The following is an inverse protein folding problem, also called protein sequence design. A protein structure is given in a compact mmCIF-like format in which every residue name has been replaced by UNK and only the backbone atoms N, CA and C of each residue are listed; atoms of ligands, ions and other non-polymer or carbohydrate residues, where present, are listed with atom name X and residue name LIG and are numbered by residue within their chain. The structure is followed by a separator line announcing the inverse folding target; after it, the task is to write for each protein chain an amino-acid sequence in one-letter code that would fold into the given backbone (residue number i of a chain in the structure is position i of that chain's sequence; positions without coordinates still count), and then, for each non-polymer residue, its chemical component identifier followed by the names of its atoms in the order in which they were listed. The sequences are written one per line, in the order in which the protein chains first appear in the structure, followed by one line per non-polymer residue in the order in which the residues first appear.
data_IF_124048693565
#
_entry.id   IF_124048693565
#
_cell.length_a   1.000
_cell.length_b   1.000
_cell.length_c   1.000
_cell.angle_alpha   90.00
_cell.angle_beta   90.00
_cell.angle_gamma   90.00
#
_symmetry.space_group_name_H-M   'P 1'
#
loop_
_entity.id
_entity.type
_entity.pdbx_description
1 polymer ?
#
# COMPACT_ATOMS: atom_id res chain seq x y z
N UNK A 1 -33.12 17.94 4.26
CA UNK A 1 -31.48 17.78 3.54
C UNK A 1 -31.50 16.70 2.98
N UNK A 2 -30.38 16.86 2.00
CA UNK A 2 -29.71 16.23 0.47
C UNK A 2 -28.98 14.60 1.20
N UNK A 3 -29.62 13.68 0.63
CA UNK A 3 -28.92 12.62 1.30
C UNK A 3 -27.54 12.06 0.64
N UNK A 4 -26.82 11.57 1.81
CA UNK A 4 -25.44 11.81 1.15
C UNK A 4 -25.02 11.21 -0.29
N UNK A 5 -25.13 10.54 -0.70
CA UNK A 5 -25.50 9.52 -2.31
C UNK A 5 -26.00 11.05 -2.95
N UNK A 6 -26.99 11.97 -3.10
CA UNK A 6 -27.28 12.82 -3.53
C UNK A 6 -25.94 13.63 -3.64
N UNK A 7 -25.25 13.92 -2.57
CA UNK A 7 -23.78 14.77 -2.72
C UNK A 7 -22.96 14.15 -3.10
N UNK A 8 -22.90 12.50 -2.86
CA UNK A 8 -21.63 11.87 -3.90
C UNK A 8 -21.72 12.37 -5.19
N UNK A 9 -23.38 12.00 -5.88
CA UNK A 9 -23.26 12.42 -6.98
C UNK A 9 -23.10 13.75 -8.05
N UNK A 10 -23.34 14.88 -7.15
CA UNK A 10 -22.92 15.90 -7.45
C UNK A 10 -21.27 16.43 -7.61
N UNK A 11 -20.46 15.56 -6.61
CA UNK A 11 -19.04 15.17 -6.48
C UNK A 11 -18.89 14.69 -7.54
N UNK A 12 -19.69 13.32 -8.38
CA UNK A 12 -19.02 12.49 -8.90
C UNK A 12 -19.14 13.45 -10.15
N UNK A 13 -20.71 14.44 -10.57
CA UNK A 13 -20.45 14.93 -12.10
C UNK A 13 -19.38 16.15 -12.16
N UNK A 14 -18.92 16.69 -11.26
CA UNK A 14 -18.20 18.25 -10.87
C UNK A 14 -16.54 17.07 -10.96
N UNK A 15 -16.20 16.08 -10.81
CA UNK A 15 -14.41 15.26 -10.81
C UNK A 15 -13.93 15.00 -12.56
N UNK A 16 -15.88 15.27 -13.60
CA UNK A 16 -15.41 14.94 -14.98
C UNK A 16 -14.86 16.06 -15.12
N UNK A 17 -14.47 17.28 -14.95
CA UNK A 17 -13.65 18.31 -15.14
C UNK A 17 -12.39 17.89 -15.39
N UNK A 18 -11.83 17.09 -14.50
CA UNK A 18 -10.26 17.16 -14.24
C UNK A 18 -9.81 15.23 -14.48
N UNK A 19 -11.26 14.69 -15.30
CA UNK A 19 -10.98 12.91 -15.51
C UNK A 19 -12.06 12.40 -15.79
N UNK A 20 -12.25 11.27 -17.03
CA UNK A 20 -13.69 10.24 -16.81
C UNK A 20 -13.57 9.37 -15.68
N UNK A 21 -14.55 8.57 -15.95
CA UNK A 21 -14.40 7.41 -14.88
C UNK A 21 -13.12 6.07 -14.87
N UNK A 22 -12.50 6.16 -13.46
CA UNK A 22 -12.07 4.85 -13.59
C UNK A 22 -12.77 3.98 -13.95
N UNK A 23 -11.85 2.48 -15.01
CA UNK A 23 -12.37 1.39 -15.39
C UNK A 23 -12.82 0.83 -13.69
N UNK A 24 -13.84 -0.42 -14.50
CA UNK A 24 -13.91 -1.19 -13.15
C UNK A 24 -13.96 -2.50 -13.77
N UNK A 25 -12.90 -3.25 -13.85
CA UNK A 25 -12.62 -4.14 -15.10
C UNK A 25 -12.14 -6.00 -14.40
N UNK A 26 -12.85 -6.62 -15.15
CA UNK A 26 -12.85 -8.29 -14.56
C UNK A 26 -11.65 -8.52 -14.94
N UNK A 27 -10.79 -9.30 -14.38
CA UNK A 27 -9.62 -9.84 -13.84
C UNK A 27 -9.84 -10.89 -14.44
N UNK A 28 -9.90 -11.69 -15.36
CA UNK A 28 -10.29 -12.98 -15.95
C UNK A 28 -8.63 -14.22 -14.57
N UNK A 29 -7.43 -13.60 -14.99
CA UNK A 29 -7.14 -14.34 -13.93
C UNK A 29 -7.23 -15.15 -12.33
N UNK A 30 -7.40 -13.33 -11.62
CA UNK A 30 -8.14 -14.09 -10.02
C UNK A 30 -9.10 -14.51 -10.18
N UNK A 31 -9.75 -14.26 -11.22
CA UNK A 31 -11.08 -14.76 -11.42
C UNK A 31 -11.24 -16.72 -11.36
N UNK A 32 -10.45 -16.81 -12.47
CA UNK A 32 -9.89 -18.41 -12.28
C UNK A 32 -9.34 -18.81 -11.03
N UNK A 33 -8.29 -18.49 -10.41
CA UNK A 33 -7.57 -18.45 -9.17
C UNK A 33 -8.27 -18.92 -8.30
N UNK A 34 -9.51 -17.74 -8.33
CA UNK A 34 -10.60 -17.84 -6.63
C UNK A 34 -11.64 -18.55 -6.89
N UNK A 35 -11.90 -18.86 -8.45
CA UNK A 35 -13.29 -19.33 -8.86
C UNK A 35 -14.53 -18.13 -8.60
N UNK A 36 -14.03 -16.96 -8.25
CA UNK A 36 -14.91 -15.81 -8.23
C UNK A 36 -15.12 -14.66 -9.44
N UNK A 37 -16.09 -14.17 -9.17
CA UNK A 37 -15.80 -12.84 -10.50
C UNK A 37 -15.20 -11.74 -9.97
N UNK A 38 -13.95 -11.82 -10.44
CA UNK A 38 -13.35 -10.41 -9.76
C UNK A 38 -13.34 -9.44 -10.25
N UNK A 39 -13.17 -8.46 -9.72
CA UNK A 39 -13.35 -7.02 -10.91
C UNK A 39 -12.44 -5.96 -10.11
N UNK A 40 -11.35 -4.95 -10.58
CA UNK A 40 -10.84 -4.48 -10.19
C UNK A 40 -11.75 -2.67 -10.35
N UNK A 41 -11.28 -1.95 -9.56
CA UNK A 41 -11.61 -1.04 -9.42
C UNK A 41 -10.54 0.05 -9.61
N UNK A 42 -9.64 0.36 -10.82
CA UNK A 42 -8.68 1.02 -11.52
C UNK A 42 -8.42 2.08 -11.10
N UNK A 43 -8.24 2.80 -9.50
CA UNK A 43 -7.92 4.22 -9.55
C UNK A 43 -6.72 4.62 -9.60
N UNK A 44 -5.56 3.44 -9.85
CA UNK A 44 -4.47 3.77 -10.21
C UNK A 44 -4.49 4.16 -11.79
N UNK A 45 -5.23 4.36 -12.22
CA UNK A 45 -5.66 4.39 -13.95
C UNK A 45 -5.87 6.22 -14.09
N UNK A 46 -6.25 6.76 -12.58
CA UNK A 46 -6.65 8.16 -12.30
C UNK A 46 -5.13 9.13 -12.89
N UNK A 47 -5.23 10.77 -13.26
CA UNK A 47 -4.38 11.34 -14.04
C UNK A 47 -3.14 11.35 -12.28
N UNK A 48 -3.22 11.25 -11.39
CA UNK A 48 -2.49 11.08 -10.44
C UNK A 48 -2.31 10.04 -10.21
N UNK A 49 -2.56 9.11 -10.56
CA UNK A 49 -2.16 7.26 -10.29
C UNK A 49 -2.58 6.96 -9.01
N UNK A 50 -3.80 7.43 -8.28
CA UNK A 50 -4.37 7.60 -6.82
C UNK A 50 -5.62 7.70 -6.63
N UNK A 51 -6.52 7.56 -5.98
CA UNK A 51 -7.73 7.79 -5.49
C UNK A 51 -8.18 9.59 -5.09
N UNK A 52 -6.54 9.78 -4.25
CA UNK A 52 -6.49 10.82 -3.23
C UNK A 52 -6.63 11.70 -3.87
N UNK A 53 -6.72 12.24 -5.53
CA UNK A 53 -7.47 13.14 -6.01
C UNK A 53 -8.80 13.89 -5.76
N UNK A 54 -9.72 12.66 -5.58
CA UNK A 54 -11.19 12.95 -5.47
C UNK A 54 -11.12 13.78 -4.54
N UNK A 55 -11.03 13.29 -3.47
CA UNK A 55 -11.04 13.75 -1.91
C UNK A 55 -10.62 15.35 -2.13
N UNK A 56 -9.12 15.89 -2.31
CA UNK A 56 -8.56 16.63 -2.80
C UNK A 56 -9.52 17.81 -3.05
N UNK A 57 -10.04 17.55 -4.56
CA UNK A 57 -10.99 17.82 -5.69
C UNK A 57 -11.85 18.94 -4.86
N UNK A 58 -13.34 17.69 -4.31
CA UNK A 58 -13.82 17.63 -3.53
C UNK A 58 -13.76 18.93 -2.34
N UNK A 59 -13.09 18.79 -1.67
CA UNK A 59 -12.42 19.42 -0.44
C UNK A 59 -12.69 21.36 -1.55
N UNK A 60 -11.68 21.18 -1.76
CA UNK A 60 -11.63 22.67 -2.74
C UNK A 60 -12.55 23.29 -3.18
N UNK A 61 -13.28 22.40 -4.06
CA UNK A 61 -14.51 22.83 -5.07
C UNK A 61 -15.17 23.45 -3.96
N UNK A 62 -15.72 22.55 -2.63
CA UNK A 62 -16.63 23.04 -1.48
C UNK A 62 -16.42 24.43 -0.54
N UNK A 63 -14.59 24.40 -0.63
CA UNK A 63 -14.05 25.48 0.06
C UNK A 63 -14.40 26.85 -0.66
N UNK A 64 -13.98 26.92 -1.72
CA UNK A 64 -14.06 27.78 -3.22
C UNK A 64 -15.78 28.29 -2.93
N UNK A 65 -16.37 27.49 -3.02
CA UNK A 65 -18.01 27.74 -3.29
C UNK A 65 -18.69 28.20 -2.09
N UNK A 66 -17.96 28.22 -0.76
CA UNK A 66 -18.66 28.21 0.66
C UNK A 66 -17.52 29.60 0.51
N UNK A 67 -17.17 30.40 0.09
CA UNK A 67 -16.81 31.64 -0.05
C UNK A 67 -15.20 31.73 0.73
N UNK A 68 -14.21 31.02 0.77
CA UNK A 68 -13.53 30.79 1.13
C UNK A 68 -12.28 31.77 0.13
N UNK A 69 -11.97 32.46 0.67
CA UNK A 69 -11.09 33.14 0.12
C UNK A 69 -9.45 33.30 0.26
N UNK A 70 -9.06 32.14 0.80
CA UNK A 70 -7.56 31.72 1.13
C UNK A 70 -6.96 31.67 0.03
N UNK A 71 -6.04 32.23 -0.45
CA UNK A 71 -4.84 32.14 -2.05
C UNK A 71 -4.34 30.87 -1.51
N UNK A 72 -4.03 30.85 -0.62
CA UNK A 72 -2.72 29.70 -0.17
C UNK A 72 -4.03 28.59 0.59
N UNK A 73 -3.33 27.16 0.12
CA UNK A 73 -3.38 26.42 0.39
C UNK A 73 -2.51 25.09 0.87
N UNK A 74 -1.92 24.57 1.99
CA UNK A 74 -0.95 23.81 2.65
C UNK A 74 -1.50 22.23 2.59
N UNK A 75 -0.85 21.39 2.50
CA UNK A 75 -0.37 20.08 2.95
C UNK A 75 0.93 19.63 3.49
N UNK A 76 0.46 18.54 4.15
CA UNK A 76 1.59 17.34 4.82
C UNK A 76 2.16 16.05 3.95
N UNK A 77 2.77 15.73 3.26
CA UNK A 77 2.60 14.45 1.87
C UNK A 77 4.10 14.26 1.20
N UNK A 78 4.70 13.38 1.14
CA UNK A 78 5.34 12.76 0.26
C UNK A 78 4.75 12.03 -0.82
N UNK A 79 3.74 11.88 -0.99
CA UNK A 79 3.04 10.90 -1.88
C UNK A 79 2.03 11.04 -2.57
N UNK A 80 0.82 10.00 -2.92
CA UNK A 80 -0.04 10.42 -3.42
C UNK A 80 -0.94 11.15 -2.99
N UNK A 81 -1.28 11.78 -1.68
CA UNK A 81 -1.78 12.82 -1.42
C UNK A 81 -0.98 14.41 -1.94
N UNK A 82 0.06 14.34 -2.04
CA UNK A 82 0.26 15.62 -2.28
C UNK A 82 0.69 15.54 -3.65
N UNK A 83 0.65 14.21 -4.55
CA UNK A 83 0.38 14.48 -5.77
C UNK A 83 -1.07 14.99 -6.42
N UNK A 84 -1.99 14.53 -5.39
CA UNK A 84 -3.90 14.92 -5.78
C UNK A 84 -4.03 16.10 -5.12
N UNK A 85 -2.93 16.77 -4.40
CA UNK A 85 -2.92 17.94 -3.99
C UNK A 85 -2.60 19.01 -4.57
N UNK A 86 -1.47 18.82 -5.36
CA UNK A 86 -0.86 19.92 -6.19
C UNK A 86 -1.18 19.80 -8.02
N UNK A 87 -2.13 19.04 -8.05
CA UNK A 87 -2.75 18.73 -9.81
C UNK A 87 -3.93 19.73 -9.37
N UNK A 88 -4.49 19.90 -7.69
CA UNK A 88 -5.63 20.19 -7.57
C UNK A 88 -5.44 21.82 -7.53
N UNK A 89 -4.36 22.34 -6.70
CA UNK A 89 -3.87 23.61 -6.86
C UNK A 89 -3.83 24.29 -8.14
N UNK A 90 -3.54 23.66 -9.13
CA UNK A 90 -3.46 23.88 -10.55
C UNK A 90 -4.25 24.05 -11.17
N UNK A 91 -5.15 23.04 -11.31
CA UNK A 91 -6.57 22.79 -11.99
C UNK A 91 -7.47 24.64 -11.07
N UNK A 92 -7.08 24.35 -10.06
CA UNK A 92 -8.08 25.45 -9.53
C UNK A 92 -7.59 27.13 -9.14
N UNK A 93 -6.32 27.18 -10.14
CA UNK A 93 -5.12 28.22 -9.95
C UNK A 93 -4.87 28.56 -8.47
N UNK A 94 -4.77 28.15 -7.92
CA UNK A 94 -4.86 28.09 -6.10
C UNK A 94 -3.45 27.87 -6.32
N UNK A 95 -2.31 28.69 -5.01
CA UNK A 95 -0.98 28.42 -3.96
C UNK A 95 -1.19 27.55 -3.18
N UNK A 96 -0.47 26.37 -3.33
CA UNK A 96 0.06 25.46 -2.38
C UNK A 96 1.35 25.20 -2.03
N UNK A 97 1.51 24.92 -0.76
CA UNK A 97 2.69 24.53 0.19
C UNK A 97 2.75 23.11 0.71
N UNK A 98 3.65 22.28 -0.24
CA UNK A 98 3.82 21.09 0.06
C UNK A 98 4.78 20.81 0.97
N UNK A 99 4.57 20.31 2.61
CA UNK A 99 6.06 19.84 3.64
C UNK A 99 5.78 18.49 3.27
N UNK A 100 7.79 17.91 2.91
CA UNK A 100 7.90 17.17 3.15
C UNK A 100 8.59 16.67 3.86
N UNK A 101 9.22 15.60 4.26
CA UNK A 101 10.64 14.80 4.64
C UNK A 101 12.14 15.47 4.38
N UNK A 102 12.92 15.69 4.66
CA UNK A 102 14.07 16.09 4.12
C UNK A 102 14.78 15.03 3.26
N UNK A 103 14.44 13.51 3.94
CA UNK A 103 15.24 12.32 3.27
C UNK A 103 14.09 11.86 2.09
N UNK A 104 13.16 12.54 2.03
CA UNK A 104 12.03 12.21 0.80
C UNK A 104 13.11 11.77 -0.59
N UNK A 105 13.04 11.00 -1.42
CA UNK A 105 13.64 10.80 -2.78
C UNK A 105 13.05 11.62 -3.93
N UNK A 106 13.90 12.25 -4.01
CA UNK A 106 14.39 13.06 -5.33
C UNK A 106 13.00 13.17 -6.23
N UNK A 107 12.87 12.10 -6.92
CA UNK A 107 12.04 10.81 -7.66
C UNK A 107 10.14 11.69 -7.17
N UNK A 108 9.99 11.39 -5.85
CA UNK A 108 8.73 11.77 -5.22
C UNK A 108 8.56 13.24 -5.15
N UNK A 109 9.57 14.09 -5.09
CA UNK A 109 9.49 15.54 -5.16
C UNK A 109 9.44 16.05 -6.31
N UNK A 110 9.66 15.45 -7.56
CA UNK A 110 10.03 15.73 -8.94
C UNK A 110 8.40 15.63 -9.25
N UNK A 111 8.28 14.48 -9.08
CA UNK A 111 6.75 14.20 -9.42
C UNK A 111 6.01 15.12 -9.24
N UNK A 112 5.78 15.24 -7.26
CA UNK A 112 4.96 16.47 -7.19
C UNK A 112 4.53 17.54 -7.68
N UNK A 113 6.48 18.11 -7.89
CA UNK A 113 6.46 19.21 -8.42
C UNK A 113 5.90 19.29 -10.45
N UNK A 114 6.23 18.30 -10.76
CA UNK A 114 4.98 17.95 -12.48
C UNK A 114 3.77 18.36 -11.79
N UNK A 115 3.11 17.72 -11.33
CA UNK A 115 1.90 17.92 -11.27
C UNK A 115 1.29 19.08 -10.58
N UNK A 116 1.96 19.87 -9.74
CA UNK A 116 1.91 21.29 -9.38
C UNK A 116 2.10 22.26 -10.09
N UNK A 117 3.39 22.22 -11.09
CA UNK A 117 3.77 23.31 -11.91
C UNK A 117 4.15 24.75 -11.57
N UNK A 118 3.90 26.17 -11.42
CA UNK A 118 4.24 27.21 -10.64
C UNK A 118 3.10 27.24 -9.42
N UNK A 119 2.20 26.37 -9.42
CA UNK A 119 1.37 26.74 -8.16
C UNK A 119 1.74 25.69 -7.14
N UNK A 120 2.98 25.42 -7.05
CA UNK A 120 3.03 24.48 -5.90
C UNK A 120 4.58 25.23 -5.19
N UNK A 121 4.76 25.03 -4.07
CA UNK A 121 6.00 25.15 -3.45
C UNK A 121 6.38 23.79 -2.64
N UNK A 122 7.58 23.15 -3.12
CA UNK A 122 7.57 22.07 -2.00
C UNK A 122 8.69 22.24 -0.92
N UNK A 123 8.53 22.24 0.67
CA UNK A 123 9.12 22.54 1.29
C UNK A 123 9.70 21.58 2.31
N UNK A 124 11.14 21.22 2.44
CA UNK A 124 11.92 20.26 3.41
C UNK A 124 11.57 20.31 4.46
N UNK A 125 11.29 19.88 5.74
CA UNK A 125 10.96 20.23 6.92
C UNK A 125 11.44 18.60 7.32
N UNK A 126 12.44 18.82 8.51
CA UNK A 126 12.06 17.11 9.41
C UNK A 126 12.56 15.67 8.95
N UNK A 127 13.06 14.99 9.50
CA UNK A 127 13.11 13.61 9.18
C UNK A 127 11.56 12.66 9.28
N UNK A 128 10.65 12.98 9.88
CA UNK A 128 9.44 12.66 9.94
C UNK A 128 8.41 12.92 9.38
N UNK A 129 7.46 12.42 8.91
CA UNK A 129 6.23 12.89 8.72
C UNK A 129 5.54 13.49 9.98
N UNK A 130 5.61 13.20 11.47
CA UNK A 130 4.83 14.38 12.12
C UNK A 130 5.65 15.39 12.52
N UNK A 131 7.05 15.48 11.86
CA UNK A 131 7.45 16.96 11.97
C UNK A 131 7.01 17.63 10.79
N UNK A 132 6.57 17.48 9.42
CA UNK A 132 6.16 17.99 8.10
C UNK A 132 4.63 18.23 8.82
N UNK A 133 3.69 17.47 9.31
CA UNK A 133 2.56 17.50 9.78
C UNK A 133 2.43 18.94 10.59
N UNK A 134 3.36 18.71 11.93
CA UNK A 134 3.33 20.40 12.61
C UNK A 134 4.07 21.35 12.01
N UNK A 135 5.31 21.22 11.25
CA UNK A 135 5.76 22.53 10.34
C UNK A 135 4.30 23.09 9.46
N UNK A 136 3.44 22.59 8.75
CA UNK A 136 2.54 22.18 8.08
C UNK A 136 1.11 23.09 8.48
N UNK A 137 0.97 22.66 9.83
CA UNK A 137 0.05 23.23 10.60
C UNK A 137 0.24 24.97 11.24
N UNK A 138 1.91 24.91 11.68
CA UNK A 138 2.23 26.26 12.08
C UNK A 138 2.02 26.73 10.59
N UNK A 139 2.36 26.76 9.72
CA UNK A 139 2.46 27.51 8.55
C UNK A 139 1.47 27.85 8.38
N UNK A 140 0.11 27.04 8.32
CA UNK A 140 -1.08 27.20 7.95
C UNK A 140 -2.00 28.05 8.79
N UNK A 141 -1.67 28.54 10.22
CA UNK A 141 -2.02 29.33 11.25
C UNK A 141 -1.19 30.54 10.53
N UNK A 142 -0.02 30.94 10.66
CA UNK A 142 0.79 32.39 10.15
C UNK A 142 0.59 32.90 8.97
N UNK A 143 0.44 31.89 8.02
CA UNK A 143 0.18 32.44 6.32
C UNK A 143 -1.37 33.01 6.21
N UNK A 144 -2.31 32.40 7.02
CA UNK A 144 -3.47 32.99 6.83
C UNK A 144 -4.07 31.64 5.77
N UNK A 145 -3.55 30.55 5.80
CA UNK A 145 -3.77 29.21 4.14
C UNK A 145 -4.74 28.78 4.54
N UNK A 146 -4.95 27.85 4.19
CA UNK A 146 -6.10 26.47 4.31
C UNK A 146 -5.24 25.00 4.28
N UNK A 147 -5.34 24.49 5.35
CA UNK A 147 -5.11 23.10 5.07
C UNK A 147 -5.84 21.74 4.69
N UNK A 148 -5.19 21.11 3.69
CA UNK A 148 -5.76 20.14 3.03
C UNK A 148 -5.50 18.77 3.84
N UNK A 149 -6.38 18.31 4.06
CA UNK A 149 -6.41 16.73 4.96
C UNK A 149 -5.81 15.80 4.19
N UNK A 150 -5.24 14.44 4.59
CA UNK A 150 -5.38 13.37 3.31
C UNK A 150 -6.00 12.40 3.95
N UNK A 151 -7.42 12.45 4.70
CA UNK A 151 -8.36 11.80 5.18
C UNK A 151 -9.28 12.29 5.72
N UNK A 152 -8.87 13.02 7.17
CA UNK A 152 -10.21 13.60 8.08
C UNK A 152 -10.73 14.24 8.11
N UNK A 153 -11.40 14.38 6.99
CA UNK A 153 -12.62 15.31 6.67
C UNK A 153 -13.66 15.20 5.78
N UNK A 154 -15.09 15.67 6.14
CA UNK A 154 -16.22 15.04 6.02
C UNK A 154 -16.01 15.20 4.11
N UNK A 155 -15.49 16.80 3.61
CA UNK A 155 -15.33 16.49 2.41
C UNK A 155 -14.09 16.04 1.47
N UNK A 156 -13.16 15.79 2.03
CA UNK A 156 -12.57 14.88 1.91
C UNK A 156 -13.36 13.39 1.45
N UNK A 157 -13.72 12.52 2.65
CA UNK A 157 -14.71 11.38 2.38
C UNK A 157 -15.47 11.07 1.38
N UNK A 158 -16.34 12.47 1.00
CA UNK A 158 -17.67 12.56 0.03
C UNK A 158 -17.12 12.78 -1.05
N UNK A 159 -15.69 13.33 -1.23
CA UNK A 159 -14.80 13.17 -2.77
C UNK A 159 -14.09 11.80 -3.04
N UNK A 160 -13.90 11.35 -1.75
CA UNK A 160 -13.71 9.61 -1.85
C UNK A 160 -14.52 8.72 -2.25
N UNK A 161 -16.06 8.90 -1.86
CA UNK A 161 -16.98 8.31 -1.88
C UNK A 161 -17.60 8.43 -3.52
N UNK A 162 -16.98 9.27 -4.58
CA UNK A 162 -17.02 8.65 -5.86
C UNK A 162 -16.69 7.49 -6.45
N UNK A 163 -15.93 6.88 -5.53
CA UNK A 163 -15.43 5.74 -6.27
C UNK A 163 -16.43 4.36 -6.15
N UNK A 164 -17.48 4.47 -4.99
CA UNK A 164 -18.61 3.94 -4.32
C UNK A 164 -19.93 4.07 -5.97
N UNK A 165 -20.16 5.46 -6.15
CA UNK A 165 -20.83 6.14 -6.94
C UNK A 165 -20.67 5.35 -8.06
N UNK A 166 -19.26 5.26 -9.14
CA UNK A 166 -18.95 4.82 -10.24
C UNK A 166 -18.97 3.32 -10.27
N UNK A 167 -18.69 2.67 -9.08
CA UNK A 167 -18.78 1.05 -8.86
C UNK A 167 -20.00 0.79 -8.94
N UNK A 168 -21.34 1.51 -8.35
CA UNK A 168 -22.05 1.21 -8.39
C UNK A 168 -23.29 1.38 -10.26
N UNK A 169 -22.92 2.09 -10.67
CA UNK A 169 -23.22 2.30 -11.87
C UNK A 169 -22.61 1.74 -12.83
N UNK A 170 -21.33 1.24 -13.02
CA UNK A 170 -20.44 0.15 -13.54
C UNK A 170 -20.85 -0.80 -13.41
N UNK A 171 -21.66 -1.29 -12.17
CA UNK A 171 -21.74 -2.51 -12.23
C UNK A 171 -22.79 -3.52 -13.44
N UNK A 172 -22.40 -4.62 -13.83
CA UNK A 172 -23.62 -5.21 -15.09
C UNK A 172 -25.18 -5.25 -14.24
N UNK A 173 -26.03 -5.16 -14.75
CA UNK A 173 -27.69 -5.32 -14.73
C UNK A 173 -28.14 -5.04 -12.90
N UNK A 174 -27.41 -4.00 -13.31
CA UNK A 174 -27.59 -3.08 -11.70
C UNK A 174 -27.80 -4.17 -10.56
N UNK A 175 -26.38 -5.04 -10.33
CA UNK A 175 -26.59 -5.78 -9.40
C UNK A 175 -25.51 -5.32 -8.74
N UNK A 176 -25.48 -5.75 -7.31
CA UNK A 176 -24.61 -4.94 -6.31
C UNK A 176 -23.41 -5.97 -6.30
N UNK A 177 -22.19 -5.84 -6.14
CA UNK A 177 -21.18 -6.41 -5.66
C UNK A 177 -21.45 -7.54 -4.09
N UNK A 178 -20.81 -8.99 -3.94
CA UNK A 178 -21.24 -9.41 -2.67
C UNK A 178 -20.31 -9.14 -2.05
N UNK A 179 -18.87 -8.55 -2.36
CA UNK A 179 -18.01 -8.42 -1.01
C UNK A 179 -16.98 -6.93 -2.05
N UNK A 180 -16.72 -6.28 -1.54
CA UNK A 180 -16.02 -5.37 -1.84
C UNK A 180 -14.70 -5.11 -1.11
N UNK A 181 -13.52 -5.01 -0.96
CA UNK A 181 -12.20 -5.15 -0.82
C UNK A 181 -11.78 -3.59 -0.91
N UNK A 182 -11.21 -3.12 0.49
CA UNK A 182 -10.61 -1.51 0.70
C UNK A 182 -9.62 -1.54 1.23
N UNK A 183 -9.04 -0.84 0.44
CA UNK A 183 -7.54 -0.84 1.34
C UNK A 183 -7.66 0.32 2.52
N UNK A 184 -7.02 0.43 3.43
CA UNK A 184 -7.32 1.63 4.83
C UNK A 184 -6.19 1.89 5.55
N UNK A 185 -5.87 3.10 5.44
CA UNK A 185 -4.95 3.82 5.79
C UNK A 185 -5.70 4.74 6.93
N UNK A 186 -5.66 5.80 6.98
CA UNK A 186 -6.26 6.96 7.59
C UNK A 186 -7.78 6.86 7.55
N UNK A 187 -8.27 5.84 6.49
CA UNK A 187 -9.91 5.62 6.46
C UNK A 187 -11.08 6.44 5.50
N UNK A 188 -10.27 7.28 4.69
CA UNK A 188 -11.14 8.23 4.79
C UNK A 188 -11.90 7.64 3.56
N UNK A 189 -11.19 7.00 2.08
CA UNK A 189 -12.10 5.83 0.99
C UNK A 189 -12.54 5.13 1.59
N UNK A 190 -12.95 3.80 2.87
CA UNK A 190 -13.18 2.46 3.26
C UNK A 190 -14.48 3.54 3.81
N UNK A 191 -14.61 4.73 4.46
CA UNK A 191 -15.44 5.88 5.17
C UNK A 191 -16.43 6.24 4.03
N UNK A 192 -15.88 6.64 2.96
CA UNK A 192 -16.79 7.07 2.13
C UNK A 192 -17.27 6.23 1.41
N UNK A 193 -16.93 4.80 0.85
CA UNK A 193 -17.33 3.95 -0.16
C UNK A 193 -18.35 3.09 0.86
N UNK A 194 -18.09 2.75 2.02
CA UNK A 194 -19.30 2.24 2.94
C UNK A 194 -20.40 2.79 3.70
N UNK A 195 -20.28 4.30 3.64
CA UNK A 195 -21.00 5.44 3.92
C UNK A 195 -21.96 5.38 2.30
N UNK A 196 -21.78 5.09 1.13
CA UNK A 196 -22.51 5.60 0.32
C UNK A 196 -23.49 4.40 -0.10
N UNK A 197 -22.86 3.32 0.30
CA UNK A 197 -23.87 2.35 0.02
C UNK A 197 -24.70 1.76 1.23
N UNK A 198 -24.01 2.03 2.33
CA UNK A 198 -25.25 2.48 3.77
C UNK A 198 -26.74 3.26 3.08
N UNK A 199 -26.07 4.39 2.78
CA UNK A 199 -26.74 5.35 2.83
C UNK A 199 -28.43 5.37 1.22
N UNK A 200 -27.62 4.23 0.27
CA UNK A 200 -28.43 3.44 -0.84
C UNK A 200 -29.23 1.91 -0.32
N UNK A 201 -28.95 1.69 1.32
CA UNK A 201 -29.67 0.68 1.99
C UNK A 201 -29.34 -0.84 0.87
N UNK A 202 -27.98 -1.03 0.47
CA UNK A 202 -27.63 -2.15 -0.19
C UNK A 202 -26.86 -3.37 0.52
N UNK A 203 -27.05 -4.06 0.17
CA UNK A 203 -26.73 -5.35 0.91
C UNK A 203 -25.09 -6.40 0.25
N UNK A 204 -24.14 -5.46 0.57
CA UNK A 204 -22.35 -5.33 0.39
C UNK A 204 -21.74 -6.13 1.49
N UNK A 205 -20.92 -7.12 1.04
CA UNK A 205 -19.94 -7.61 2.62
C UNK A 205 -18.85 -6.28 2.03
N UNK A 206 -18.21 -5.98 3.26
CA UNK A 206 -17.25 -4.99 3.00
C UNK A 206 -15.96 -5.66 3.67
N UNK A 207 -14.64 -5.60 3.05
CA UNK A 207 -13.37 -6.19 3.72
C UNK A 207 -12.47 -5.12 3.83
N UNK A 208 -12.30 -5.05 4.99
CA UNK A 208 -10.95 -3.96 5.19
C UNK A 208 -9.92 -4.11 5.46
N UNK A 209 -8.67 -3.73 4.61
CA UNK A 209 -6.90 -4.53 4.14
C UNK A 209 -6.35 -3.24 4.56
N UNK A 210 -5.36 -3.47 5.90
CA UNK A 210 -4.31 -3.04 6.59
C UNK A 210 -3.32 -3.94 6.17
N UNK A 211 -2.26 -2.83 6.44
CA UNK A 211 -0.72 -3.69 6.35
C UNK A 211 -0.70 -4.56 7.81
N UNK A 212 -0.75 -5.35 7.92
CA UNK A 212 -0.29 -6.08 9.12
C UNK A 212 0.34 -5.20 10.30
N UNK A 213 1.87 -4.44 10.00
CA UNK A 213 2.81 -3.62 10.35
C UNK A 213 1.79 -1.92 10.88
N UNK A 214 0.46 -2.01 10.30
CA UNK A 214 -0.21 -0.60 10.87
C UNK A 214 -1.35 -0.58 10.82
N UNK A 215 -1.78 -1.57 11.82
CA UNK A 215 -3.33 -2.38 12.04
C UNK A 215 -4.39 -1.06 12.49
N UNK A 216 -4.16 -0.41 12.50
CA UNK A 216 -5.21 1.01 13.37
C UNK A 216 -6.59 1.09 13.21
N UNK A 217 -7.02 0.84 12.13
CA UNK A 217 -8.25 0.31 12.05
C UNK A 217 -9.03 -1.12 13.01
N UNK A 218 -7.93 -1.87 12.87
CA UNK A 218 -8.32 -2.86 13.74
C UNK A 218 -8.24 -3.38 15.29
N UNK A 219 -7.15 -2.30 15.69
CA UNK A 219 -7.15 -2.00 17.16
C UNK A 219 -7.78 -1.26 17.52
N UNK A 220 -8.53 -0.19 16.65
CA UNK A 220 -9.72 1.24 17.15
C UNK A 220 -10.95 0.35 17.56
N UNK A 221 -11.03 -0.42 16.32
CA UNK A 221 -12.47 -1.45 16.54
C UNK A 221 -12.47 -2.89 17.48
N UNK A 222 -11.14 -3.39 17.64
CA UNK A 222 -11.16 -4.09 18.49
C UNK A 222 -11.38 -3.31 20.23
N UNK A 223 -10.35 -2.13 20.45
CA UNK A 223 -10.80 -1.80 21.65
C UNK A 223 -11.96 -0.28 21.76
N UNK A 224 -13.10 -0.56 20.80
CA UNK A 224 -14.11 -0.08 21.08
C UNK A 224 -13.66 1.63 20.70
N UNK A 225 -12.12 2.47 20.92
CA UNK A 225 -11.71 3.40 20.87
C UNK A 225 -10.86 3.84 19.62
N UNK A 226 -10.45 4.94 19.27
CA UNK A 226 -9.66 5.62 18.54
C UNK A 226 -7.87 5.48 18.94
N UNK A 227 -7.14 4.78 18.82
CA UNK A 227 -5.73 4.55 19.15
C UNK A 227 -4.82 4.91 18.33
N UNK A 228 -3.65 5.50 19.11
CA UNK A 228 -2.75 5.64 18.09
C UNK A 228 -1.63 4.65 18.57
N UNK A 229 -1.10 3.74 17.63
CA UNK A 229 -0.05 2.67 17.70
C UNK A 229 0.94 3.02 18.12
N UNK A 230 1.90 3.01 18.71
CA UNK A 230 2.94 2.96 19.31
C UNK A 230 4.30 2.74 18.14
N UNK A 231 4.30 2.09 17.23
CA UNK A 231 5.06 1.65 16.02
C UNK A 231 4.27 1.51 15.06
N UNK A 232 4.84 1.79 14.06
CA UNK A 232 4.14 1.55 12.50
C UNK A 232 5.45 1.09 11.24
N UNK A 233 5.20 0.02 10.74
CA UNK A 233 6.07 -0.52 9.61
C UNK A 233 5.49 0.55 8.17
N UNK A 234 6.41 1.33 7.91
CA UNK A 234 6.32 2.07 6.65
C UNK A 234 6.83 1.55 5.27
N UNK A 235 6.53 0.31 4.84
CA UNK A 235 6.65 -0.15 3.94
C UNK A 235 5.93 -0.27 2.93
N UNK A 236 4.46 -0.16 3.74
CA UNK A 236 2.92 -0.26 3.11
C UNK A 236 2.69 1.86 3.12
N UNK A 237 3.57 2.55 2.64
CA UNK A 237 3.83 4.17 3.11
C UNK A 237 2.07 4.80 2.43
N UNK A 238 1.48 4.24 1.52
CA UNK A 238 -0.09 4.54 1.37
C UNK A 238 -0.94 4.17 2.47
N UNK A 239 -0.84 3.75 3.25
CA UNK A 239 -1.56 2.69 4.53
C UNK A 239 -0.98 2.60 5.53
N UNK A 240 0.54 2.71 5.70
CA UNK A 240 1.26 2.90 6.75
C UNK A 240 0.64 4.37 7.90
N UNK A 241 -0.58 4.23 8.36
CA UNK A 241 -0.98 5.24 9.53
C UNK A 241 -1.12 4.96 10.91
N UNK A 242 -0.57 5.47 11.86
CA UNK A 242 -0.12 5.05 13.07
C UNK A 242 -2.12 5.68 13.42
N UNK A 243 -2.53 6.35 13.51
CA UNK A 243 -3.89 6.58 14.04
C UNK A 243 -5.24 6.64 13.08
N UNK A 244 -6.04 6.13 13.02
CA UNK A 244 -7.05 6.33 12.23
C UNK A 244 -8.09 7.64 12.24
N UNK A 245 -8.20 8.05 11.50
CA UNK A 245 -9.21 9.55 11.04
C UNK A 245 -10.20 9.51 11.89
N UNK A 246 -10.71 10.68 12.89
CA UNK A 246 -11.79 10.47 13.94
C UNK A 246 -12.99 10.39 12.99
N UNK A 247 -13.39 11.17 11.63
CA UNK A 247 -14.38 11.34 10.87
C UNK A 247 -14.21 9.71 10.14
N UNK A 248 -13.38 9.31 9.44
CA UNK A 248 -13.67 7.87 8.98
C UNK A 248 -14.00 7.23 10.31
N UNK A 249 -13.31 7.13 11.59
CA UNK A 249 -13.65 5.92 12.46
C UNK A 249 -15.25 6.39 12.52
N UNK A 250 -16.07 7.41 12.70
CA UNK A 250 -17.18 7.25 13.29
C UNK A 250 -18.27 6.80 12.34
N UNK A 251 -17.83 6.63 10.73
CA UNK A 251 -18.64 6.16 9.82
C UNK A 251 -17.88 4.05 10.11
N UNK A 252 -16.73 3.64 10.56
CA UNK A 252 -16.47 2.64 10.47
C UNK A 252 -16.45 1.62 11.64
N UNK A 253 -16.87 2.21 12.58
CA UNK A 253 -17.08 1.93 14.30
C UNK A 253 -17.96 1.19 14.17
N UNK A 254 -18.65 0.80 13.31
CA UNK A 254 -19.81 -0.09 13.43
C UNK A 254 -20.33 -1.40 12.96
N UNK A 255 -18.75 -1.67 12.26
CA UNK A 255 -17.83 -2.97 11.57
C UNK A 255 -17.66 -3.60 12.48
N UNK A 256 -17.54 -5.42 12.84
CA UNK A 256 -16.93 -5.55 13.23
C UNK A 256 -15.01 -6.23 13.30
N UNK A 257 -14.39 -6.03 14.52
CA UNK A 257 -13.25 -6.32 14.00
C UNK A 257 -12.67 -7.28 12.69
N UNK A 258 -13.52 -8.16 13.18
CA UNK A 258 -13.25 -9.70 11.64
C UNK A 258 -13.04 -9.13 10.36
N UNK A 259 -13.92 -7.74 10.03
CA UNK A 259 -14.45 -7.29 8.67
C UNK A 259 -12.68 -6.68 8.52
N UNK A 260 -11.68 -6.93 8.90
CA UNK A 260 -10.65 -5.74 8.96
C UNK A 260 -9.59 -7.30 8.71
N UNK A 261 -8.66 -7.35 7.53
CA UNK A 261 -8.07 -8.50 7.16
C UNK A 261 -6.28 -7.88 7.24
N UNK A 262 -5.54 -8.31 7.93
CA UNK A 262 -4.18 -7.62 7.91
C UNK A 262 -3.51 -8.60 7.15
N UNK A 263 -2.52 -7.80 6.08
CA UNK A 263 -1.93 -8.21 5.03
C UNK A 263 -0.15 -8.52 5.70
N UNK A 264 0.15 -9.28 5.48
CA UNK A 264 1.89 -9.28 5.58
C UNK A 264 2.65 -8.85 4.52
N UNK A 265 3.28 -7.51 4.77
CA UNK A 265 4.32 -7.03 3.85
C UNK A 265 4.61 -7.89 2.98
N UNK A 266 5.39 -8.89 3.30
CA UNK A 266 6.32 -9.85 2.45
C UNK A 266 5.59 -10.78 1.14
N UNK A 267 4.29 -10.69 1.93
CA UNK A 267 3.09 -11.78 1.42
C UNK A 267 2.87 -10.68 -0.01
N UNK A 268 2.78 -9.74 0.57
CA UNK A 268 1.87 -8.44 -0.30
C UNK A 268 3.10 -7.90 -2.04
N UNK A 269 4.53 -8.64 -1.36
CA UNK A 269 5.69 -7.84 -2.31
C UNK A 269 5.19 -9.43 -3.36
N UNK A 270 5.06 -10.11 -3.22
CA UNK A 270 4.33 -11.45 -4.02
C UNK A 270 3.62 -11.16 -4.81
N UNK A 271 2.42 -10.65 -4.05
CA UNK A 271 1.24 -10.47 -4.86
C UNK A 271 1.50 -9.21 -6.02
N UNK A 272 2.36 -8.05 -5.59
CA UNK A 272 2.86 -6.79 -6.72
C UNK A 272 3.54 -7.49 -7.51
N UNK A 273 4.32 -8.77 -7.45
CA UNK A 273 5.40 -9.42 -8.40
C UNK A 273 4.38 -10.23 -9.63
N UNK A 274 3.13 -10.68 -9.05
CA UNK A 274 2.35 -11.70 -9.77
C UNK A 274 1.21 -11.02 -11.06
N UNK A 275 1.18 -9.53 -10.31
CA UNK A 275 -0.17 -8.60 -11.18
C UNK A 275 1.11 -7.49 -12.40
N UNK A 276 2.42 -7.51 -11.67
CA UNK A 276 3.55 -7.29 -12.83
C UNK A 276 3.45 -8.08 -13.57
N UNK A 277 4.06 -9.25 -13.37
CA UNK A 277 4.58 -10.07 -14.74
C UNK A 277 3.12 -10.69 -15.26
N UNK A 278 2.23 -11.00 -14.19
CA UNK A 278 1.03 -11.79 -14.82
C UNK A 278 0.45 -10.72 -16.03
N UNK A 279 -0.23 -9.57 -15.28
CA UNK A 279 -1.32 -9.32 -15.50
C UNK A 279 -0.73 -7.51 -16.38
N UNK A 280 0.41 -7.42 -16.29
CA UNK A 280 1.22 -6.21 -16.84
C UNK A 280 0.65 -4.93 -15.73
N UNK A 281 0.15 -4.90 -14.35
CA UNK A 281 -0.80 -3.97 -13.60
C UNK A 281 0.39 -4.05 -12.90
N UNK A 282 1.13 -2.31 -12.98
CA UNK A 282 1.98 -1.74 -11.88
C UNK A 282 1.44 -1.43 -10.45
N UNK A 283 1.24 -1.84 -9.84
CA UNK A 283 1.19 -1.66 -8.23
C UNK A 283 1.73 -1.37 -6.93
N UNK A 284 1.20 0.01 -6.36
CA UNK A 284 2.12 0.45 -5.29
C UNK A 284 1.57 -0.69 -4.20
N UNK A 285 2.41 -0.62 -3.19
CA UNK A 285 1.85 -1.50 -1.93
C UNK A 285 0.77 -1.46 -1.32
N UNK A 286 0.04 -0.21 -1.15
CA UNK A 286 -1.25 0.36 -0.70
C UNK A 286 -1.99 -0.38 -1.59
N UNK A 287 -1.87 -0.04 -2.81
CA UNK A 287 -2.61 -1.06 -4.13
C UNK A 287 -2.66 -2.13 -4.54
N UNK A 288 -2.37 -2.95 -4.19
CA UNK A 288 -2.06 -4.43 -3.57
C UNK A 288 -2.86 -4.51 -3.00
N UNK A 289 -2.96 -4.07 -1.75
CA UNK A 289 -3.85 -4.39 -0.35
C UNK A 289 -5.20 -5.33 -1.02
N UNK A 290 -5.92 -4.54 -1.85
CA UNK A 290 -7.26 -5.32 -1.80
C UNK A 290 -7.27 -6.71 -2.81
N UNK A 291 -6.23 -7.12 -3.20
CA UNK A 291 -6.11 -8.14 -4.38
C UNK A 291 -5.42 -8.84 -3.10
N UNK A 292 -4.27 -8.80 -2.58
CA UNK A 292 -3.46 -9.55 -1.98
C UNK A 292 -4.67 -10.29 -0.75
N UNK A 293 -5.57 -9.47 0.16
CA UNK A 293 -7.17 -10.20 1.23
C UNK A 293 -7.62 -10.96 0.07
N UNK A 294 -7.73 -11.59 -1.28
CA UNK A 294 -8.42 -12.55 -2.01
C UNK A 294 -8.06 -13.50 -0.88
N UNK A 295 -6.01 -13.49 -1.03
CA UNK A 295 -5.43 -15.01 -0.47
C UNK A 295 -6.10 -15.53 0.69
N UNK A 296 -6.45 -14.77 1.75
CA UNK A 296 -7.12 -14.99 3.22
C UNK A 296 -8.56 -15.58 2.90
N UNK A 297 -9.02 -15.82 1.82
CA UNK A 297 -10.43 -16.19 1.64
C UNK A 297 -10.39 -18.06 0.94
N UNK A 298 -10.80 -18.98 1.88
CA UNK A 298 -10.89 -20.36 1.38
C UNK A 298 -11.76 -20.25 -0.06
N UNK A 299 -11.35 -20.79 -1.04
CA UNK A 299 -12.63 -21.17 -2.39
C UNK A 299 -13.34 -21.14 -2.12
N UNK A 300 -13.86 -22.16 -1.17
CA UNK A 300 -15.44 -22.31 -0.86
C UNK A 300 -16.28 -21.18 -0.25
N UNK A 301 -15.46 -20.23 0.62
CA UNK A 301 -16.19 -19.10 1.03
C UNK A 301 -16.61 -18.22 -0.33
N UNK A 302 -15.85 -17.81 -1.48
CA UNK A 302 -16.01 -16.94 -1.87
C UNK A 302 -16.42 -17.57 -3.56
N UNK A 303 -16.20 -18.83 -3.33
CA UNK A 303 -16.51 -19.50 -5.32
C UNK A 303 -18.09 -18.65 -5.42
N UNK A 304 -17.63 -17.97 -6.99
CA UNK A 304 -19.49 -17.87 -7.66
C UNK A 304 -19.92 -16.69 -6.93
N UNK A 305 -19.06 -15.75 -6.03
CA UNK A 305 -19.41 -14.59 -5.79
C UNK A 305 -18.66 -13.38 -6.79
N UNK A 306 -19.33 -12.30 -6.99
CA UNK A 306 -18.69 -10.92 -7.39
C UNK A 306 -18.21 -10.40 -6.38
N UNK A 307 -17.12 -9.99 -6.34
CA UNK A 307 -15.53 -9.50 -5.61
C UNK A 307 -15.44 -8.02 -6.45
N UNK A 308 -15.15 -6.97 -6.19
CA UNK A 308 -14.74 -6.04 -6.20
C UNK A 308 -13.82 -5.63 -5.49
N UNK A 309 -12.33 -5.61 -5.80
CA UNK A 309 -11.17 -5.06 -5.01
C UNK A 309 -10.59 -3.42 -5.51
N UNK A 310 -10.60 -2.96 -4.89
CA UNK A 310 -10.23 -1.40 -4.97
C UNK A 310 -8.68 -1.25 -4.82
N UNK A 311 -8.27 -1.07 -6.55
CA UNK A 311 -6.89 -0.92 -6.66
C UNK A 311 -6.40 0.50 -6.17
N UNK A 312 -6.09 0.87 -5.28
CA UNK A 312 -6.04 2.51 -4.72
C UNK A 312 -4.67 3.23 -5.30
N UNK A 313 -4.19 3.07 -6.01
CA UNK A 313 -2.83 3.63 -6.37
C UNK A 313 -1.77 2.93 -6.95
N UNK A 314 -1.13 3.23 -8.00
CA UNK A 314 0.05 2.55 -9.14
C UNK A 314 1.47 3.38 -8.70
N UNK A 315 1.80 4.49 -7.93
CA UNK A 315 2.94 5.10 -7.56
C UNK A 315 3.84 4.53 -7.21
N UNK A 316 4.62 3.17 -7.68
CA UNK A 316 5.59 2.52 -7.28
C UNK A 316 7.21 3.32 -7.82
N UNK A 317 8.00 3.27 -6.69
CA UNK A 317 9.08 3.21 -7.34
C UNK A 317 9.53 2.09 -8.00
N UNK A 318 10.54 1.86 -9.51
CA UNK A 318 11.01 0.66 -9.45
C UNK A 318 12.27 0.58 -8.99
N UNK A 319 12.98 1.82 -8.05
CA UNK A 319 14.48 1.23 -7.59
C UNK A 319 14.43 0.57 -6.47
N UNK A 320 13.07 0.52 -6.08
CA UNK A 320 12.30 -0.77 -4.87
C UNK A 320 11.96 -2.04 -5.23
N UNK A 321 11.75 -2.19 -6.60
CA UNK A 321 11.66 -3.50 -7.41
C UNK A 321 12.55 -4.87 -6.98
N UNK A 322 13.83 -4.39 -6.67
CA UNK A 322 14.60 -5.42 -6.09
C UNK A 322 14.29 -5.77 -4.85
N UNK A 323 14.15 -5.07 -3.57
CA UNK A 323 13.72 -5.06 -2.50
C UNK A 323 12.63 -5.63 -2.21
N UNK A 324 10.96 -5.41 -3.20
CA UNK A 324 10.49 -6.28 -3.58
C UNK A 324 10.37 -7.57 -3.96
N UNK A 325 10.94 -7.61 -4.44
CA UNK A 325 11.16 -9.16 -5.01
C UNK A 325 12.03 -9.87 -4.21
N UNK A 326 13.24 -9.30 -2.97
CA UNK A 326 13.85 -10.31 -2.51
C UNK A 326 12.73 -10.60 -0.72
N UNK A 327 11.90 -10.00 -0.67
CA UNK A 327 11.20 -9.80 0.28
C UNK A 327 10.25 -10.96 -0.30
N UNK A 328 9.45 -10.97 -1.22
CA UNK A 328 8.28 -12.34 -1.98
C UNK A 328 9.18 -13.59 -1.73
N UNK A 329 10.49 -13.45 -2.71
CA UNK A 329 11.65 -14.98 -2.38
C UNK A 329 11.30 -15.60 -1.20
N UNK A 330 11.76 -14.77 -0.12
CA UNK A 330 11.60 -15.07 0.99
C UNK A 330 10.53 -15.71 1.36
N UNK A 331 9.21 -14.69 1.78
CA UNK A 331 7.96 -15.13 2.05
C UNK A 331 7.70 -16.28 1.30
N UNK A 332 8.00 -16.67 -0.12
CA UNK A 332 7.42 -17.81 -0.52
C UNK A 332 8.54 -18.87 -0.19
N UNK A 333 9.37 -18.83 0.87
CA UNK A 333 10.34 -20.09 1.03
C UNK A 333 11.02 -20.12 -0.41
N UNK A 334 11.51 -19.76 -1.18
CA UNK A 334 12.28 -19.45 -2.41
C UNK A 334 13.51 -18.73 -2.29
N UNK A 335 13.82 -18.35 -1.46
CA UNK A 335 15.33 -17.54 -1.06
C UNK A 335 15.30 -17.65 0.39
N UNK A 336 16.63 -18.64 0.69
CA UNK A 336 17.72 -18.22 2.31
C UNK A 336 18.97 -17.37 2.06
N UNK A 337 18.92 -17.37 3.51
CA UNK A 337 20.34 -16.82 3.99
C UNK A 337 21.12 -17.54 4.67
N UNK A 338 22.04 -18.13 4.76
CA UNK A 338 23.02 -18.98 5.82
C UNK A 338 24.09 -18.21 5.84
N UNK A 339 24.73 -18.09 7.26
CA UNK A 339 25.85 -18.22 7.93
C UNK A 339 26.25 -19.81 7.74
N UNK A 340 27.42 -20.13 7.25
CA UNK A 340 28.74 -21.76 6.52
C UNK A 340 29.38 -20.96 7.64
N UNK A 341 29.99 -22.38 8.45
CA UNK A 341 31.41 -22.44 8.42
C UNK A 341 32.35 -23.37 8.08
N UNK A 342 32.79 -23.25 6.64
CA UNK A 342 33.83 -23.60 5.69
C UNK A 342 34.82 -24.13 6.65
N UNK A 343 35.52 -25.55 6.36
CA UNK A 343 37.04 -25.59 7.31
C UNK A 343 37.79 -24.72 5.65
N UNK A 344 38.62 -24.30 6.28
CA UNK A 344 40.26 -23.93 5.78
C UNK A 344 41.09 -24.86 4.99
N UNK A 345 40.47 -25.46 4.12
CA UNK A 345 41.31 -26.52 3.22
C UNK A 345 40.95 -26.27 2.04
N UNK A 346 41.77 -26.96 0.72
CA UNK A 346 41.32 -26.90 -0.67
C UNK A 346 40.12 -27.52 -0.87
N UNK A 347 39.41 -27.35 -2.13
CA UNK A 347 38.31 -28.50 -2.35
C UNK A 347 37.43 -27.95 -1.25
N UNK A 348 37.16 -27.46 -0.22
CA UNK A 348 36.06 -27.22 0.43
C UNK A 348 34.70 -26.41 0.14
N UNK A 349 34.61 -24.93 -0.84
CA UNK A 349 33.39 -24.65 -1.29
C UNK A 349 33.46 -25.68 -2.72
N UNK A 350 33.88 -26.41 -3.41
CA UNK A 350 33.40 -27.52 -4.08
C UNK A 350 32.73 -28.38 -3.24
N UNK A 351 33.23 -29.12 -2.19
CA UNK A 351 32.35 -30.21 -1.67
C UNK A 351 30.91 -29.39 -1.95
N UNK A 352 30.99 -28.09 -1.02
CA UNK A 352 29.73 -27.40 -0.80
C UNK A 352 28.79 -27.51 -1.76
N UNK A 353 29.26 -27.14 -3.40
CA UNK A 353 28.18 -27.02 -4.40
C UNK A 353 28.14 -28.48 -4.85
N UNK A 354 28.50 -29.30 -4.62
CA UNK A 354 28.14 -30.55 -4.42
C UNK A 354 27.27 -30.98 -3.82
N UNK A 355 26.49 -30.19 -2.74
CA UNK A 355 24.81 -30.19 -1.27
C UNK A 355 23.93 -29.49 -2.36
N UNK A 356 23.94 -28.79 -3.36
CA UNK A 356 23.23 -28.35 -4.11
C UNK A 356 22.32 -28.74 -4.77
N UNK A 357 20.77 -28.93 -5.07
CA UNK A 357 19.82 -29.23 -6.07
C UNK A 357 20.23 -28.85 -7.33
N UNK A 358 19.91 -29.51 -8.13
CA UNK A 358 19.93 -28.75 -9.49
C UNK A 358 19.08 -27.34 -9.72
N UNK A 359 18.24 -27.12 -9.67
CA UNK A 359 17.67 -26.16 -9.19
C UNK A 359 18.20 -25.09 -7.84
N UNK A 360 18.85 -25.48 -7.30
CA UNK A 360 19.24 -24.10 -6.60
C UNK A 360 20.77 -23.74 -6.66
N UNK A 361 20.68 -22.07 -7.11
CA UNK A 361 21.42 -20.98 -7.43
C UNK A 361 21.79 -19.90 -5.86
N UNK A 362 22.93 -19.92 -6.61
CA UNK A 362 23.67 -19.15 -5.36
C UNK A 362 23.50 -17.58 -5.97
N UNK A 363 22.99 -17.23 -5.20
CA UNK A 363 22.45 -15.68 -4.98
C UNK A 363 23.13 -14.75 -4.82
N UNK A 364 23.87 -15.22 -3.48
CA UNK A 364 25.02 -14.03 -2.98
C UNK A 364 25.94 -15.04 -2.50
N UNK A 365 27.15 -14.83 -2.34
CA UNK A 365 28.35 -15.38 -2.15
C UNK A 365 29.26 -13.84 -1.12
N UNK A 366 29.58 -14.41 0.15
CA UNK A 366 30.23 -13.76 1.01
C UNK A 366 31.52 -14.05 1.63
N UNK A 367 32.62 -14.21 1.64
CA UNK A 367 33.71 -14.75 2.31
C UNK A 367 34.51 -13.81 2.60
N UNK A 368 34.59 -13.81 3.92
CA UNK A 368 35.92 -13.01 5.19
C UNK A 368 36.51 -13.31 5.90
N UNK A 369 37.51 -13.78 4.92
CA UNK A 369 39.16 -14.52 5.43
C UNK A 369 39.38 -13.54 6.56
N UNK A 370 38.97 -14.11 8.24
CA UNK A 370 39.51 -13.84 9.08
C UNK A 370 41.05 -14.64 9.55
N UNK A 371 41.62 -13.45 9.88
CA UNK A 371 43.18 -14.48 10.36
C UNK A 371 43.27 -15.81 11.25
N UNK A 372 43.50 -16.43 11.24
CA UNK A 372 44.21 -17.85 12.58
C UNK A 372 43.07 -18.12 13.24
N UNK A 373 42.21 -18.82 12.23
CA UNK A 373 41.05 -20.25 12.71
C UNK A 373 41.18 -20.87 11.27
N UNK A 374 40.96 -21.85 11.90
CA UNK A 374 40.61 -23.56 10.86
C UNK A 374 39.56 -23.53 10.00
N UNK A 375 38.24 -22.78 10.27
CA UNK A 375 37.38 -21.84 10.08
C UNK A 375 37.14 -20.89 9.36
N UNK A 376 36.51 -20.50 8.15
CA UNK A 376 35.84 -19.24 8.02
C UNK A 376 34.47 -19.22 7.88
N UNK A 377 33.83 -18.00 8.23
CA UNK A 377 32.28 -17.59 7.99
C UNK A 377 31.67 -17.19 6.43
N UNK A 378 31.48 -17.77 6.42
CA UNK A 378 30.69 -17.61 5.08
C UNK A 378 29.16 -17.31 4.87
N UNK A 379 28.45 -16.23 3.96
CA UNK A 379 27.32 -15.55 4.37
C UNK A 379 27.34 -16.68 2.64
N UNK A 380 25.97 -17.11 2.48
CA UNK A 380 25.29 -17.45 1.33
C UNK A 380 23.95 -17.29 1.15
N UNK A 381 23.55 -16.61 0.19
CA UNK A 381 22.09 -16.52 -0.42
C UNK A 381 21.79 -17.59 -1.50
N UNK A 382 20.81 -18.67 -1.31
CA UNK A 382 19.92 -19.60 -1.84
C UNK A 382 19.25 -19.48 -2.38
N UNK A 383 19.01 -19.06 -3.90
CA UNK A 383 17.42 -18.86 -4.34
C UNK A 383 16.83 -20.49 -5.09
N UNK A 384 16.08 -21.19 -4.78
CA UNK A 384 14.93 -22.52 -5.45
C UNK A 384 14.16 -22.18 -6.32
N UNK A 385 13.79 -23.07 -7.06
CA UNK A 385 12.46 -23.14 -7.57
C UNK A 385 11.05 -23.97 -6.90
N UNK A 386 11.86 -24.80 -5.83
CA UNK A 386 10.80 -25.19 -4.88
C UNK A 386 11.22 -25.03 -3.59
N UNK A 387 10.63 -24.76 -2.81
CA UNK A 387 11.12 -24.66 -1.51
C UNK A 387 11.47 -25.84 -0.45
N UNK A 388 10.49 -26.70 -1.16
CA UNK A 388 11.44 -28.30 -0.50
C UNK A 388 12.49 -28.66 -0.51
N UNK A 389 13.30 -27.69 -1.55
CA UNK A 389 14.44 -28.19 -1.52
C UNK A 389 14.88 -27.79 -0.85
N UNK A 390 15.12 -26.46 0.00
CA UNK A 390 15.80 -26.55 1.46
C UNK A 390 15.48 -27.35 2.62
N UNK A 391 14.31 -28.58 2.46
CA UNK A 391 14.53 -29.32 3.31
C UNK A 391 15.19 -30.16 3.13
N UNK A 392 15.34 -30.75 2.02
CA UNK A 392 16.66 -31.49 1.37
C UNK A 392 18.21 -30.91 1.43
N UNK A 393 18.07 -29.39 1.34
CA UNK A 393 19.49 -29.13 1.28
C UNK A 393 19.84 -29.40 2.66
N UNK A 394 19.02 -28.89 4.30
CA UNK A 394 19.27 -28.61 5.28
C UNK A 394 19.73 -30.43 5.68
N UNK A 395 18.86 -31.22 5.34
CA UNK A 395 19.03 -32.93 5.54
C UNK A 395 20.69 -33.04 4.93
N UNK A 396 21.24 -32.36 3.84
CA UNK A 396 22.70 -32.82 3.51
C UNK A 396 23.19 -32.03 4.10
N UNK A 397 22.99 -30.80 4.98
CA UNK A 397 24.25 -29.85 5.62
C UNK A 397 24.18 -31.00 6.88
N UNK A 398 23.26 -31.40 7.28
CA UNK A 398 23.39 -32.23 8.52
C UNK A 398 24.16 -33.68 8.49
N UNK A 399 23.47 -34.37 7.36
CA UNK A 399 24.56 -35.23 6.56
C UNK A 399 25.72 -34.95 6.56
N UNK A 400 26.35 -34.39 5.79
CA UNK A 400 27.80 -33.69 5.61
C UNK A 400 28.87 -32.91 6.89
N UNK A 401 27.94 -32.88 8.41
CA UNK A 401 28.36 -32.14 9.60
C UNK A 401 28.22 -30.60 8.72
N UNK A 402 27.94 -30.27 8.42
CA UNK A 402 28.41 -28.98 8.04
C UNK A 402 27.45 -28.21 9.04
N UNK A 403 28.32 -26.98 9.50
CA UNK A 403 27.51 -25.68 10.87
C UNK A 403 27.35 -24.72 9.93
N UNK A 404 26.14 -24.38 10.14
CA UNK A 404 25.29 -23.29 9.39
C UNK A 404 24.21 -22.49 10.29
N UNK A 405 23.60 -21.54 10.73
CA UNK A 405 22.54 -20.47 10.54
C UNK A 405 22.13 -20.26 9.96
N UNK A 406 20.59 -20.70 9.44
CA UNK A 406 19.47 -19.85 8.78
C UNK A 406 19.43 -18.30 8.88
N UNK A 407 19.70 -17.60 8.37
CA UNK A 407 19.63 -16.44 9.13
C UNK A 407 18.11 -15.60 8.24
N UNK A 408 17.63 -16.09 6.97
CA UNK A 408 16.41 -15.83 6.69
C UNK A 408 15.78 -14.38 7.26
N UNK A 409 15.03 -15.09 8.10
CA UNK A 409 13.91 -14.78 9.14
C UNK A 409 14.83 -12.93 10.42
N UNK A 410 16.29 -13.30 10.06
CA UNK A 410 16.30 -12.43 11.18
C UNK A 410 16.30 -11.00 10.58
N UNK A 411 15.39 -10.31 10.79
CA UNK A 411 15.25 -8.94 10.49
C UNK A 411 16.50 -7.83 10.68
N UNK A 412 17.18 -8.01 11.91
CA UNK A 412 18.51 -7.52 12.39
C UNK A 412 19.90 -7.06 11.67
N UNK A 413 19.96 -8.61 11.09
CA UNK A 413 20.92 -9.39 9.94
C UNK A 413 20.68 -9.00 8.71
N UNK A 414 19.05 -9.17 8.05
CA UNK A 414 18.85 -8.63 7.12
C UNK A 414 19.25 -7.46 6.77
N UNK A 415 18.75 -6.04 7.40
CA UNK A 415 19.00 -4.95 7.19
C UNK A 415 20.18 -4.37 7.31
N UNK A 416 20.93 -5.19 7.62
CA UNK A 416 22.54 -5.11 7.66
C UNK A 416 23.20 -5.76 6.45
N UNK A 417 22.85 -6.75 6.24
CA UNK A 417 23.79 -7.34 5.19
C UNK A 417 22.67 -7.46 4.03
N UNK A 418 21.39 -8.12 3.60
CA UNK A 418 20.47 -8.37 2.93
C UNK A 418 20.26 -6.55 1.84
#
# INVERSE_FOLDING_TARGET
MTSFSSRVAVAAAAIRQIFPETPLQENDYLSKKTGSRVLLKREDLSPVRSYKIRGAFNFFRKALAAGNDAELFVCASAGNHAQGFAFVCRHFGKLGVVFMPVTTPQQKIDKTRLFGGEFVEIRLVGDFFDDCYRAASEFTESAGAHMVPPFDHKDIIEGQATVAYEISGQMPGARMPDIIMLPVGGGGLAAGVTHYFADQRRDTRFVFCEPAGAPSLRESLATGKRIKLARVDNFVDGAAVAEIGREPLRHLRTFATEAVRLIPENRLCATMIEMLNVEGVVLEPAGALAIDALKDFSKKEIRGKTIVAVVSGGNFDFERLPDVKERALRFEGLKKYFIIRFPQRPGALRDFLELLGPDDDIARFEYLKKSARNFGSVLIGIETKDRRNFELLNANFEAEGVQYQDITDNETLAGFII
#
